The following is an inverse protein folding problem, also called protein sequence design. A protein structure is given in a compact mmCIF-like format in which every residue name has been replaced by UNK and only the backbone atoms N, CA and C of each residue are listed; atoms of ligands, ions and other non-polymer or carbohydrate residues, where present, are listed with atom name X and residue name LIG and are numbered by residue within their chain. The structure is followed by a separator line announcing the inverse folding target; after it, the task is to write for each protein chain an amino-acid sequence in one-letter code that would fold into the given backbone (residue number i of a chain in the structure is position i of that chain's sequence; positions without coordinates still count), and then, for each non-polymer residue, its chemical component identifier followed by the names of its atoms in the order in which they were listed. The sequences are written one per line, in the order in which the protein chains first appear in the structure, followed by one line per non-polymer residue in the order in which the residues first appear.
data_IF_417552800895
#
_entry.id   IF_417552800895
#
_cell.length_a   1.000
_cell.length_b   1.000
_cell.length_c   1.000
_cell.angle_alpha   90.00
_cell.angle_beta   90.00
_cell.angle_gamma   90.00
#
_symmetry.space_group_name_H-M   'P 1'
#
loop_
_entity.id
_entity.type
_entity.pdbx_description
1 polymer ?
#
# COMPACT_ATOMS: atom_id res chain seq x y z
N UNK A 1 -13.50 -17.77 39.12
CA UNK A 1 -12.13 -16.97 39.83
C UNK A 1 -11.06 -18.37 40.13
N UNK A 2 -11.35 -19.52 38.41
CA UNK A 2 -10.08 -19.77 38.21
C UNK A 2 -9.93 -20.05 36.99
N UNK A 3 -11.12 -20.65 35.94
CA UNK A 3 -10.75 -20.80 34.33
C UNK A 3 -11.16 -19.79 33.64
N UNK A 4 -12.69 -18.82 33.95
CA UNK A 4 -12.50 -17.48 32.76
C UNK A 4 -11.63 -16.57 33.12
N UNK A 5 -10.94 -16.62 34.54
CA UNK A 5 -10.34 -15.59 35.08
C UNK A 5 -8.73 -15.55 34.49
N UNK A 6 -8.32 -16.61 34.28
CA UNK A 6 -7.32 -17.44 33.21
C UNK A 6 -7.58 -17.24 31.99
N UNK A 7 -8.09 -17.36 31.53
CA UNK A 7 -8.80 -17.21 29.88
C UNK A 7 -8.33 -15.92 29.99
N UNK A 8 -9.31 -14.63 30.59
CA UNK A 8 -9.27 -13.25 30.35
C UNK A 8 -7.72 -13.03 30.41
N UNK A 9 -7.12 -13.41 31.41
CA UNK A 9 -5.54 -13.40 30.85
C UNK A 9 -4.66 -13.63 30.04
N UNK A 10 -5.02 -14.79 29.42
CA UNK A 10 -4.22 -15.10 28.33
C UNK A 10 -4.43 -14.15 27.45
N UNK A 11 -6.02 -14.27 26.96
CA UNK A 11 -6.44 -13.12 26.52
C UNK A 11 -5.46 -11.80 26.14
N UNK A 12 -5.00 -11.37 27.41
CA UNK A 12 -4.09 -10.28 27.65
C UNK A 12 -2.55 -10.50 27.24
N UNK A 13 -2.46 -11.51 26.63
CA UNK A 13 -1.39 -11.77 26.35
C UNK A 13 -1.10 -12.37 24.86
N UNK A 14 -2.28 -12.13 24.21
CA UNK A 14 -2.08 -12.31 22.38
C UNK A 14 -2.05 -10.93 22.14
N UNK A 15 -0.61 -10.69 21.38
CA UNK A 15 0.25 -9.13 21.28
C UNK A 15 -1.08 -8.65 20.04
N UNK A 16 -1.43 -7.69 19.98
CA UNK A 16 -1.88 -6.52 19.30
C UNK A 16 -1.18 -6.37 18.34
N UNK A 17 -0.55 -7.39 17.13
CA UNK A 17 -0.32 -7.17 16.19
C UNK A 17 -0.29 -5.90 15.26
N UNK A 18 0.42 -4.78 15.23
CA UNK A 18 0.25 -3.57 14.44
C UNK A 18 0.12 -3.69 12.77
N UNK A 19 -1.34 -4.23 12.33
CA UNK A 19 -1.45 -4.21 11.13
C UNK A 19 -0.88 -3.21 9.93
N UNK A 20 0.22 -3.45 9.48
CA UNK A 20 0.55 -2.20 8.77
C UNK A 20 0.16 -2.36 7.16
N UNK A 21 -0.89 -1.61 6.82
CA UNK A 21 -1.63 -1.52 5.57
C UNK A 21 -0.67 -0.71 4.14
N UNK A 22 0.10 -1.50 3.66
CA UNK A 22 0.42 -1.10 2.77
C UNK A 22 -0.50 -0.62 1.54
N UNK A 23 -1.14 -0.98 1.12
CA UNK A 23 -2.36 -0.96 0.07
C UNK A 23 -3.61 -1.11 0.30
N UNK A 24 -4.62 -0.64 0.32
CA UNK A 24 -6.18 -0.81 0.10
C UNK A 24 -6.26 -1.46 -0.71
N UNK A 25 -7.63 -2.46 -1.46
CA UNK A 25 -8.29 -2.32 -2.78
C UNK A 25 -9.30 -2.64 -2.41
N UNK A 26 -11.01 -1.52 -2.77
CA UNK A 26 -11.83 -2.32 -2.67
C UNK A 26 -13.01 -2.19 -3.58
N UNK A 27 -13.73 -3.54 -4.01
CA UNK A 27 -14.24 -3.67 -4.97
C UNK A 27 -15.73 -2.81 -4.95
N UNK A 28 -16.04 -1.82 -5.93
CA UNK A 28 -17.34 -1.53 -5.88
C UNK A 28 -18.68 -2.17 -6.29
N UNK A 29 -18.34 -3.45 -6.90
CA UNK A 29 -19.20 -4.46 -6.42
C UNK A 29 -18.62 -5.64 -5.46
N UNK A 30 -19.35 -5.39 -3.78
CA UNK A 30 -18.94 -6.54 -3.10
C UNK A 30 -19.04 -7.79 -3.79
N UNK A 31 -19.42 -8.68 -4.75
CA UNK A 31 -19.71 -9.75 -5.05
C UNK A 31 -18.19 -10.32 -5.69
N UNK A 32 -17.55 -9.11 -6.20
CA UNK A 32 -16.88 -9.62 -7.17
C UNK A 32 -15.31 -9.62 -6.38
N UNK A 33 -14.72 -11.23 -6.53
CA UNK A 33 -13.09 -11.34 -5.66
C UNK A 33 -11.79 -10.91 -6.54
N UNK A 34 -11.53 -9.82 -5.62
CA UNK A 34 -10.55 -9.07 -6.30
C UNK A 34 -8.90 -10.14 -5.69
N UNK A 35 -8.04 -10.51 -6.35
CA UNK A 35 -6.71 -10.96 -5.98
C UNK A 35 -5.57 -10.48 -6.37
N UNK A 36 -4.73 -9.86 -5.96
CA UNK A 36 -3.45 -9.31 -6.55
C UNK A 36 -2.17 -10.32 -6.20
N UNK A 37 -1.91 -11.43 -7.17
CA UNK A 37 -0.84 -12.37 -6.98
C UNK A 37 1.04 -11.49 -6.96
N UNK A 38 0.84 -10.73 -7.31
CA UNK A 38 2.15 -9.92 -6.84
C UNK A 38 2.64 -8.49 -6.80
N UNK A 39 2.88 -8.25 -6.18
CA UNK A 39 3.29 -6.89 -6.18
C UNK A 39 4.94 -6.80 -6.24
N UNK A 40 4.87 -5.68 -7.07
CA UNK A 40 6.57 -5.46 -7.05
C UNK A 40 6.86 -3.80 -6.85
N UNK A 41 7.78 -3.66 -5.80
CA UNK A 41 8.67 -2.14 -5.38
C UNK A 41 9.81 -2.07 -6.17
N UNK A 42 10.26 -1.19 -6.26
CA UNK A 42 11.77 -1.19 -6.38
C UNK A 42 11.60 0.70 -5.58
N UNK A 43 12.56 0.77 -4.81
CA UNK A 43 12.84 2.26 -3.67
C UNK A 43 14.34 2.41 -4.01
N UNK A 44 14.20 3.41 -4.86
CA UNK A 44 15.83 4.43 -4.98
C UNK A 44 15.53 5.36 -3.67
N UNK A 45 16.16 5.40 -2.97
CA UNK A 45 16.95 6.82 -2.15
C UNK A 45 18.85 7.26 -2.60
N UNK A 46 18.51 8.43 -2.25
CA UNK A 46 19.99 9.17 -2.10
C UNK A 46 20.37 9.61 -0.80
N UNK A 47 19.35 10.00 0.16
CA UNK A 47 20.02 10.61 1.48
C UNK A 47 18.64 11.70 1.66
N UNK A 48 17.72 12.41 0.46
CA UNK A 48 17.55 13.45 0.23
C UNK A 48 16.06 12.87 -0.72
N UNK A 49 16.00 12.21 -1.69
CA UNK A 49 15.03 12.09 -2.32
C UNK A 49 14.20 10.98 -2.52
N UNK A 50 13.48 10.22 -1.95
CA UNK A 50 13.23 8.60 -2.49
C UNK A 50 12.44 8.42 -3.70
N UNK A 51 12.56 7.52 -4.55
CA UNK A 51 11.35 7.21 -5.88
C UNK A 51 11.01 5.95 -5.34
N UNK A 52 10.00 5.85 -5.37
CA UNK A 52 9.06 4.52 -5.04
C UNK A 52 8.83 4.29 -7.11
N UNK A 53 8.71 3.07 -7.20
CA UNK A 53 8.54 2.57 -8.57
C UNK A 53 7.73 1.95 -7.35
N UNK A 54 6.20 1.54 -8.45
CA UNK A 54 4.92 0.18 -8.15
C UNK A 54 4.70 -0.15 -9.05
N UNK A 55 4.52 -1.28 -9.66
CA UNK A 55 3.85 -2.10 -10.21
C UNK A 55 3.25 -3.50 -9.59
N UNK A 56 2.06 -3.57 -10.21
CA UNK A 56 1.36 -5.07 -8.99
C UNK A 56 0.40 -5.79 -10.39
N UNK A 57 0.20 -6.47 -10.12
CA UNK A 57 -0.31 -7.80 -11.52
C UNK A 57 -1.73 -8.29 -10.47
N UNK A 58 -2.97 -7.04 -11.03
CA UNK A 58 -4.33 -7.71 -10.45
C UNK A 58 -5.04 -8.57 -11.52
N UNK A 59 -6.05 -9.51 -10.63
CA UNK A 59 -6.79 -9.99 -10.90
C UNK A 59 -8.24 -9.71 -10.12
N UNK A 60 -9.29 -10.12 -11.02
CA UNK A 60 -10.77 -9.93 -10.37
C UNK A 60 -11.70 -11.23 -10.82
N UNK A 61 -12.70 -11.78 -10.48
CA UNK A 61 -13.66 -12.85 -10.92
C UNK A 61 -14.39 -12.10 -12.09
N UNK A 62 -14.57 -10.90 -12.21
CA UNK A 62 -15.46 -10.36 -13.30
C UNK A 62 -15.02 -8.87 -13.62
N UNK A 63 -15.70 -8.22 -14.02
CA UNK A 63 -15.32 -6.60 -14.50
C UNK A 63 -16.04 -6.05 -14.07
N UNK A 64 -15.04 -5.11 -12.79
CA UNK A 64 -15.78 -4.50 -11.33
C UNK A 64 -14.74 -2.72 -11.59
N UNK A 65 -15.17 -1.91 -11.31
CA UNK A 65 -14.02 -0.74 -10.65
C UNK A 65 -13.65 -0.87 -9.33
N UNK A 66 -12.47 -0.49 -8.77
CA UNK A 66 -11.71 -0.97 -7.62
C UNK A 66 -11.42 0.14 -7.58
N UNK A 67 -12.02 0.90 -6.18
CA UNK A 67 -10.57 1.95 -5.28
C UNK A 67 -9.70 1.37 -4.76
N UNK A 68 -8.38 1.97 -4.78
CA UNK A 68 -7.23 1.62 -4.57
C UNK A 68 -6.37 3.29 -3.44
N UNK A 69 -5.72 2.39 -2.40
CA UNK A 69 -5.66 3.52 -1.00
C UNK A 69 -4.37 3.08 -0.99
N UNK A 70 -3.06 3.87 -1.32
CA UNK A 70 -1.72 4.01 -1.06
C UNK A 70 -1.77 5.11 0.33
N UNK A 71 -1.59 4.66 1.66
CA UNK A 71 -0.78 5.91 2.40
C UNK A 71 0.66 5.69 2.22
N UNK A 72 1.24 6.88 2.28
CA UNK A 72 2.08 7.39 1.91
C UNK A 72 2.59 8.35 3.23
N UNK A 73 3.93 8.44 3.82
CA UNK A 73 4.21 9.27 5.12
C UNK A 73 4.53 11.09 4.87
N UNK A 74 4.61 11.14 3.34
CA UNK A 74 4.34 12.72 2.85
C UNK A 74 3.95 12.23 1.48
N UNK A 75 4.01 14.01 0.88
CA UNK A 75 3.32 14.16 -0.58
C UNK A 75 4.00 13.46 -1.75
N UNK A 76 3.55 12.57 -2.79
CA UNK A 76 4.23 12.43 -3.75
C UNK A 76 4.29 13.01 -5.03
N UNK A 77 5.04 13.67 -6.04
CA UNK A 77 5.16 13.60 -7.02
C UNK A 77 4.41 12.40 -8.30
N UNK A 78 3.60 12.13 -8.33
CA UNK A 78 2.99 10.82 -9.13
C UNK A 78 3.03 11.23 -10.63
N UNK A 79 4.20 10.28 -11.16
CA UNK A 79 4.62 10.48 -12.81
C UNK A 79 4.08 9.10 -13.40
N UNK A 80 3.89 8.72 -14.22
CA UNK A 80 4.09 7.30 -15.08
C UNK A 80 5.29 6.55 -15.00
N UNK A 81 5.25 5.50 -14.54
CA UNK A 81 6.54 4.77 -14.09
C UNK A 81 7.36 4.64 -16.24
N UNK A 82 8.22 3.95 -16.14
CA UNK A 82 8.58 3.25 -17.41
C UNK A 82 9.10 1.80 -17.12
N UNK A 83 8.17 1.18 -18.02
CA UNK A 83 8.19 -0.32 -18.12
C UNK A 83 9.91 -0.78 -18.35
N UNK A 84 10.47 -0.43 -19.42
CA UNK A 84 12.33 -0.69 -19.33
C UNK A 84 12.97 -0.56 -18.08
N UNK A 85 12.70 0.73 -17.04
CA UNK A 85 13.62 1.20 -16.14
C UNK A 85 13.38 -0.19 -14.76
N UNK A 86 11.97 -0.67 -14.84
CA UNK A 86 11.50 -1.68 -14.31
C UNK A 86 12.52 -2.86 -15.19
N UNK A 87 12.35 -3.38 -16.32
CA UNK A 87 12.95 -4.51 -16.54
C UNK A 87 14.58 -4.00 -16.14
N UNK A 88 15.14 -3.35 -16.15
CA UNK A 88 16.58 -3.11 -16.41
C UNK A 88 16.97 -3.24 -15.03
N UNK A 89 15.66 -2.74 -14.30
CA UNK A 89 16.67 -2.78 -12.76
C UNK A 89 16.37 -4.57 -12.27
N UNK A 90 14.84 -5.28 -13.07
CA UNK A 90 14.98 -7.08 -12.64
C UNK A 90 16.01 -7.74 -13.11
N UNK A 91 16.45 -7.43 -14.60
CA UNK A 91 17.97 -7.80 -14.86
C UNK A 91 19.01 -7.42 -14.27
N UNK A 92 19.48 -6.12 -13.75
CA UNK A 92 20.62 -5.92 -12.91
C UNK A 92 19.99 -6.93 -11.66
N UNK A 93 19.30 -6.96 -10.85
CA UNK A 93 19.19 -7.81 -9.55
C UNK A 93 18.86 -9.16 -9.98
N UNK A 94 18.74 -9.79 -11.01
CA UNK A 94 18.51 -11.12 -11.58
C UNK A 94 20.46 -11.13 -11.68
N UNK A 95 20.99 -10.36 -12.81
CA UNK A 95 22.35 -10.67 -13.06
C UNK A 95 22.87 -11.28 -11.11
N UNK A 96 22.89 -9.97 -10.49
CA UNK A 96 23.42 -9.99 -8.94
C UNK A 96 23.17 -11.21 -8.40
N UNK A 97 21.57 -11.61 -7.90
CA UNK A 97 21.15 -12.92 -7.45
C UNK A 97 22.25 -14.07 -7.81
N UNK A 98 22.15 -14.09 -9.24
CA UNK A 98 22.48 -15.53 -10.08
C UNK A 98 23.91 -15.57 -9.83
N UNK A 99 25.16 -14.34 -9.13
CA UNK A 99 26.01 -14.29 -9.07
C UNK A 99 26.74 -14.66 -7.46
N UNK A 100 25.45 -14.37 -6.05
CA UNK A 100 26.59 -14.31 -4.97
C UNK A 100 24.90 -14.49 -4.28
N UNK A 101 25.29 -15.22 -2.72
CA UNK A 101 24.29 -15.44 -1.65
C UNK A 101 23.22 -14.75 -1.51
N UNK A 102 22.22 -14.78 -1.18
CA UNK A 102 20.99 -13.55 -0.68
C UNK A 102 21.03 -13.06 0.63
N UNK A 103 21.03 -11.66 0.67
CA UNK A 103 20.28 -11.52 2.08
C UNK A 103 19.09 -10.43 2.52
N UNK A 104 18.75 -11.00 3.13
CA UNK A 104 17.16 -10.00 4.26
C UNK A 104 17.70 -9.01 4.98
N UNK A 105 16.93 -8.31 4.19
CA UNK A 105 16.97 -6.43 5.09
C UNK A 105 15.68 -6.79 6.19
N UNK A 106 16.05 -5.75 6.90
CA UNK A 106 15.19 -5.59 8.57
C UNK A 106 13.79 -4.46 8.27
N UNK A 107 12.51 -4.59 8.49
CA UNK A 107 11.84 -3.86 8.75
C UNK A 107 11.66 -2.42 9.86
N UNK A 108 11.11 -1.41 9.51
CA UNK A 108 11.30 -0.46 10.59
C UNK A 108 9.93 0.07 10.74
N UNK A 109 9.48 1.24 11.65
CA UNK A 109 8.21 1.37 12.43
C UNK A 109 7.89 3.24 12.26
N UNK A 110 6.53 2.96 12.31
CA UNK A 110 5.37 4.16 13.04
C UNK A 110 5.79 5.68 12.95
N UNK A 111 4.41 6.01 12.58
CA UNK A 111 3.43 7.45 13.62
C UNK A 111 3.22 9.05 12.92
N UNK A 112 2.73 9.32 13.22
CA UNK A 112 1.78 10.89 13.28
C UNK A 112 0.68 11.52 12.64
N UNK A 113 -0.32 12.20 12.64
CA UNK A 113 -1.65 12.65 12.53
C UNK A 113 -2.23 13.93 12.78
N UNK A 114 -3.41 14.64 12.80
CA UNK A 114 -4.07 15.16 11.69
C UNK A 114 -4.72 16.70 11.55
N UNK A 115 -5.29 17.10 10.53
CA UNK A 115 -6.43 17.97 11.13
C UNK A 115 -7.03 18.34 9.24
N UNK A 116 -8.25 18.12 9.14
CA UNK A 116 -9.37 18.64 7.87
C UNK A 116 -8.98 18.48 6.22
N UNK A 117 -8.74 17.92 5.46
CA UNK A 117 -8.77 17.05 4.37
C UNK A 117 -8.14 18.39 2.81
N UNK A 118 -7.28 17.80 2.30
CA UNK A 118 -7.04 18.79 0.87
C UNK A 118 -6.62 17.77 -0.32
N UNK A 119 -6.80 17.98 -2.16
CA UNK A 119 -6.76 17.21 -2.87
C UNK A 119 -5.35 18.45 -3.92
N UNK A 120 -4.15 17.72 -3.66
CA UNK A 120 -3.01 18.59 -3.97
C UNK A 120 -2.88 18.18 -5.52
N UNK A 121 -3.10 17.20 -5.90
CA UNK A 121 -2.90 16.06 -7.33
C UNK A 121 -4.15 15.43 -8.09
N UNK A 122 -4.30 15.51 -9.10
CA UNK A 122 -5.18 14.79 -9.91
C UNK A 122 -5.12 14.68 -11.13
N UNK A 123 -5.24 13.67 -11.83
CA UNK A 123 -5.00 12.78 -13.11
C UNK A 123 -5.02 11.44 -13.60
N UNK A 124 -5.50 11.37 -14.61
CA UNK A 124 -5.64 9.80 -15.36
C UNK A 124 -4.25 9.35 -15.75
N UNK A 125 -4.00 8.49 -15.41
CA UNK A 125 -2.75 7.71 -15.81
C UNK A 125 -2.81 6.33 -16.54
N UNK A 126 -3.14 6.31 -17.67
CA UNK A 126 -3.13 4.65 -18.30
C UNK A 126 -4.77 4.62 -17.81
N UNK A 127 -5.08 3.68 -17.05
CA UNK A 127 -6.29 2.65 -16.73
C UNK A 127 -7.04 3.21 -15.13
N UNK A 128 -5.61 3.98 -15.19
CA UNK A 128 -6.10 4.53 -13.23
C UNK A 128 -6.10 5.92 -13.13
N UNK A 129 -7.59 6.58 -12.81
CA UNK A 129 -7.84 7.40 -11.98
C UNK A 129 -7.03 7.93 -10.53
N UNK A 130 -6.07 8.95 -10.29
CA UNK A 130 -4.87 9.32 -9.51
C UNK A 130 -5.53 9.83 -9.16
N UNK A 131 -5.63 10.78 -7.55
CA UNK A 131 -5.35 12.06 -7.00
C UNK A 131 -4.19 11.43 -5.46
N UNK A 132 -3.73 12.35 -5.59
CA UNK A 132 -3.22 12.61 -4.14
C UNK A 132 -3.60 13.65 -3.40
N UNK A 133 -4.46 13.07 -1.89
CA UNK A 133 -5.28 13.19 -1.27
C UNK A 133 -4.43 13.81 0.08
N UNK A 134 -4.07 15.00 0.68
CA UNK A 134 -3.41 14.94 1.69
C UNK A 134 -4.50 14.77 2.75
N UNK A 135 -4.56 13.27 3.55
CA UNK A 135 -5.76 13.35 4.33
C UNK A 135 -5.60 13.84 5.48
N UNK A 136 -5.77 14.96 5.74
CA UNK A 136 -6.22 15.77 7.02
C UNK A 136 -7.37 15.33 7.56
N UNK A 137 -8.28 14.79 7.98
CA UNK A 137 -9.04 14.38 8.64
C UNK A 137 -9.23 12.86 8.39
N UNK A 138 -9.33 11.77 9.11
CA UNK A 138 -9.64 10.11 8.93
C UNK A 138 -10.85 10.05 8.70
N UNK A 139 -11.98 10.58 9.67
CA UNK A 139 -13.15 10.13 9.70
C UNK A 139 -14.03 10.49 8.44
N UNK A 140 -13.95 11.44 8.11
CA UNK A 140 -14.27 12.42 6.55
C UNK A 140 -13.90 11.62 5.65
N UNK A 141 -12.59 10.81 5.39
CA UNK A 141 -11.85 10.03 4.94
C UNK A 141 -13.19 8.47 4.64
N UNK A 142 -13.35 8.00 5.73
CA UNK A 142 -13.82 6.84 5.74
C UNK A 142 -15.42 7.17 5.38
N UNK A 143 -16.12 8.02 5.53
CA UNK A 143 -17.32 8.42 5.50
C UNK A 143 -17.33 8.85 3.56
N UNK A 144 -16.20 9.54 3.32
CA UNK A 144 -16.05 9.17 1.74
C UNK A 144 -15.84 8.41 0.91
N UNK A 145 -15.24 7.30 1.73
CA UNK A 145 -14.94 5.78 0.89
C UNK A 145 -16.27 5.16 0.88
N UNK A 146 -16.69 5.32 2.43
CA UNK A 146 -18.11 4.29 2.26
C UNK A 146 -19.18 5.14 1.23
N UNK A 147 -19.58 6.32 0.96
CA UNK A 147 -20.19 6.99 0.36
C UNK A 147 -19.76 6.62 -1.10
N UNK A 148 -18.48 6.19 -1.60
CA UNK A 148 -17.96 5.75 -2.74
C UNK A 148 -18.55 4.30 -3.59
N UNK A 149 -18.44 3.65 -2.45
CA UNK A 149 -18.59 2.14 -2.93
C UNK A 149 -19.88 1.67 -2.62
#
# INVERSE_FOLDING_TARGET
MKNIDLVMILCMFIPLSSVSANRGMMPVNPNVQIFEPNQRAMIAWNGDVEILLLSTDLRASDSTMILEVLPLPSEPDVKKGDLETFRKATDLINRKLYSGRMAKGPELSEGVVVPSGEVTFHKRIGAHDISVTHLLEARGFVDWVLAYL
#
